data_IF_609039237227
#
_entry.id   IF_609039237227
#
_cell.length_a   1.000
_cell.length_b   1.000
_cell.length_c   1.000
_cell.angle_alpha   90.00
_cell.angle_beta   90.00
_cell.angle_gamma   90.00
#
_symmetry.space_group_name_H-M   'P 1'
#
loop_
_entity.id
_entity.type
_entity.pdbx_description
1 polymer ?
#
# COMPACT_ATOMS: atom_id res chain seq x y z
N UNK A 1 3.00 7.23 0.53
CA UNK A 1 3.61 5.82 -0.55
C UNK A 1 2.39 5.57 -1.31
N UNK A 2 2.82 6.33 -2.30
CA UNK A 2 2.14 6.14 -3.54
C UNK A 2 3.05 5.75 -4.68
N UNK A 3 2.49 4.65 -5.99
CA UNK A 3 3.21 4.17 -6.88
C UNK A 3 3.33 5.65 -8.04
N UNK A 4 4.22 5.58 -8.93
CA UNK A 4 4.46 6.76 -9.95
C UNK A 4 3.43 6.41 -10.98
N UNK A 5 2.98 5.20 -11.37
CA UNK A 5 1.82 4.81 -12.25
C UNK A 5 0.16 5.51 -11.94
N UNK A 6 -0.01 5.51 -10.45
CA UNK A 6 -1.15 6.19 -10.22
C UNK A 6 -1.63 7.60 -10.04
N UNK A 7 -2.78 7.73 -10.15
CA UNK A 7 -3.93 8.61 -10.25
C UNK A 7 -4.76 8.53 -9.24
N UNK A 8 -5.62 9.60 -9.21
CA UNK A 8 -6.97 9.61 -8.08
C UNK A 8 -7.59 10.29 -8.13
N UNK A 9 -8.76 10.49 -7.45
CA UNK A 9 -9.78 11.20 -7.65
C UNK A 9 -9.88 12.37 -6.44
N UNK A 10 -10.58 13.61 -6.53
CA UNK A 10 -10.22 14.99 -6.13
C UNK A 10 -9.82 14.84 -4.92
N UNK A 11 -10.68 13.85 -4.09
CA UNK A 11 -10.57 14.00 -2.60
C UNK A 11 -9.73 12.88 -1.59
N UNK A 12 -8.89 12.17 -2.53
CA UNK A 12 -8.18 10.72 -2.40
C UNK A 12 -7.21 11.19 -1.31
N UNK A 13 -6.39 12.26 -1.57
CA UNK A 13 -4.93 12.93 -0.62
C UNK A 13 -6.00 13.42 0.55
N UNK A 14 -7.35 13.98 0.62
CA UNK A 14 -7.95 14.53 2.04
C UNK A 14 -7.94 13.37 2.51
N UNK A 15 -8.52 12.51 1.95
CA UNK A 15 -8.99 11.15 2.56
C UNK A 15 -8.32 10.96 3.69
N UNK A 16 -7.14 10.46 3.25
CA UNK A 16 -5.98 10.16 3.64
C UNK A 16 -5.81 11.38 4.74
N UNK A 17 -5.38 12.23 4.72
CA UNK A 17 -5.59 13.16 5.90
C UNK A 17 -6.44 13.34 6.99
N UNK A 18 -7.67 13.19 6.37
CA UNK A 18 -8.96 12.82 7.51
C UNK A 18 -8.96 12.10 8.29
N UNK A 19 -8.17 10.81 7.95
CA UNK A 19 -7.94 9.60 8.69
C UNK A 19 -6.81 9.09 9.47
N UNK A 20 -5.71 10.01 9.33
CA UNK A 20 -4.87 9.96 9.62
C UNK A 20 -4.46 9.94 11.26
N UNK A 21 -4.06 8.54 11.96
CA UNK A 21 -4.23 8.39 12.98
C UNK A 21 -2.88 7.75 13.46
N UNK A 22 -2.33 7.71 15.16
CA UNK A 22 -1.11 6.74 15.40
C UNK A 22 -1.53 5.76 15.72
N UNK A 23 -0.65 4.80 15.44
CA UNK A 23 -1.27 2.68 15.72
C UNK A 23 -1.93 2.69 14.36
N UNK A 24 -2.08 3.42 13.61
CA UNK A 24 -2.99 2.94 11.87
C UNK A 24 -2.04 3.03 10.86
N UNK A 25 -2.41 2.39 10.06
CA UNK A 25 -1.82 2.58 8.47
C UNK A 25 -3.07 2.41 7.53
N UNK A 26 -2.66 3.10 6.52
CA UNK A 26 -4.44 3.74 5.77
C UNK A 26 -4.12 2.85 4.86
N UNK A 27 -5.27 2.27 3.74
CA UNK A 27 -4.79 1.19 2.46
C UNK A 27 -6.20 1.72 1.53
N UNK A 28 -5.59 1.70 0.33
CA UNK A 28 -6.92 1.88 -0.62
C UNK A 28 -6.77 0.47 -1.38
N UNK A 29 -7.45 0.63 -2.23
CA UNK A 29 -7.84 -0.50 -3.31
C UNK A 29 -7.81 -0.16 -5.02
N UNK A 30 -6.54 -0.28 -5.56
CA UNK A 30 -7.21 0.48 -7.29
C UNK A 30 -7.90 -0.07 -8.26
N UNK A 31 -9.35 0.91 -8.80
CA UNK A 31 -9.10 0.11 -10.08
C UNK A 31 -8.03 0.25 -10.94
N UNK A 32 -8.22 -0.76 -11.58
CA UNK A 32 -6.84 -0.99 -12.75
C UNK A 32 -7.53 -0.68 -14.17
N UNK A 33 -6.49 0.27 -14.33
CA UNK A 33 -6.76 0.33 -16.14
C UNK A 33 -6.49 -0.63 -16.73
N UNK A 34 -7.34 -0.98 -18.03
CA UNK A 34 -6.70 -1.70 -19.59
C UNK A 34 -5.70 -0.84 -20.44
N UNK A 35 -4.94 -1.48 -21.08
CA UNK A 35 -4.21 -0.62 -21.72
C UNK A 35 -4.63 0.53 -22.73
N UNK A 36 -6.27 -0.03 -23.26
CA UNK A 36 -6.84 1.27 -24.04
C UNK A 36 -7.00 2.07 -22.61
N UNK A 37 -8.04 1.97 -22.04
CA UNK A 37 -8.09 2.86 -21.15
C UNK A 37 -7.50 3.11 -20.40
N UNK A 38 -6.14 2.93 -20.48
CA UNK A 38 -4.83 3.96 -20.56
C UNK A 38 -4.90 5.05 -21.04
N UNK A 39 -4.64 4.77 -22.26
CA UNK A 39 -4.57 5.23 -23.67
C UNK A 39 -5.65 6.22 -23.48
N UNK A 40 -6.76 6.39 -23.49
CA UNK A 40 -7.20 7.43 -23.47
C UNK A 40 -7.65 8.27 -22.32
N UNK A 41 -6.41 8.42 -20.98
CA UNK A 41 -6.03 9.05 -20.15
C UNK A 41 -5.82 10.68 -20.53
N UNK A 42 -5.90 11.77 -20.62
CA UNK A 42 -5.45 12.95 -20.96
C UNK A 42 -5.18 13.57 -19.72
N UNK A 43 -4.26 14.76 -19.78
CA UNK A 43 -4.04 15.65 -18.91
C UNK A 43 -5.32 16.89 -18.45
N UNK A 44 -6.12 16.99 -19.31
CA UNK A 44 -7.24 17.82 -19.10
C UNK A 44 -8.34 17.12 -17.90
N UNK A 45 -8.16 14.95 -18.30
CA UNK A 45 -9.02 14.33 -17.22
C UNK A 45 -8.23 13.97 -15.83
N UNK A 46 -7.09 14.44 -15.78
CA UNK A 46 -6.42 14.14 -14.78
C UNK A 46 -6.46 15.93 -13.81
N UNK A 47 -6.74 16.80 -14.45
CA UNK A 47 -6.51 18.51 -13.85
C UNK A 47 -7.62 18.55 -13.37
N UNK A 48 -8.63 17.91 -13.90
CA UNK A 48 -10.22 17.83 -13.71
C UNK A 48 -10.69 16.91 -12.79
N UNK A 49 -10.42 15.65 -12.83
CA UNK A 49 -10.86 14.68 -11.34
C UNK A 49 -11.41 13.65 -12.56
N UNK A 50 -11.74 14.14 -13.78
CA UNK A 50 -12.81 13.78 -14.67
C UNK A 50 -12.58 12.05 -15.90
N UNK A 51 -12.90 10.96 -15.13
CA UNK A 51 -12.24 9.98 -15.25
C UNK A 51 -13.67 8.92 -15.63
N UNK A 52 -14.96 9.44 -15.49
CA UNK A 52 -15.94 8.32 -15.56
C UNK A 52 -16.68 8.39 -16.30
N UNK A 53 -16.14 8.95 -17.51
CA UNK A 53 -16.65 7.68 -19.72
C UNK A 53 -14.77 7.01 -19.09
N UNK A 54 -14.00 6.57 -18.68
CA UNK A 54 -13.63 5.69 -18.86
C UNK A 54 -13.57 4.78 -18.15
N UNK A 55 -13.72 4.78 -16.67
CA UNK A 55 -14.26 3.83 -16.14
C UNK A 55 -15.87 2.51 -16.15
N UNK A 56 -15.35 1.72 -15.97
CA UNK A 56 -16.63 0.51 -16.06
C UNK A 56 -17.70 0.55 -14.51
N UNK A 57 -18.59 0.32 -14.54
CA UNK A 57 -19.57 0.44 -13.32
C UNK A 57 -19.17 -1.22 -12.75
N UNK A 58 -18.65 -2.20 -13.16
CA UNK A 58 -17.73 -3.16 -13.22
C UNK A 58 -17.02 -3.28 -12.20
N UNK A 59 -15.66 -1.87 -12.43
CA UNK A 59 -14.33 -1.53 -10.97
C UNK A 59 -15.19 -0.62 -10.63
N UNK A 60 -16.01 0.31 -10.44
CA UNK A 60 -16.84 0.70 -9.68
C UNK A 60 -17.28 -0.01 -8.19
N UNK A 61 -17.84 -1.23 -8.86
CA UNK A 61 -18.18 -2.15 -7.68
C UNK A 61 -17.39 -2.97 -7.26
N UNK A 62 -16.42 -3.25 -7.62
CA UNK A 62 -15.09 -3.96 -7.25
C UNK A 62 -14.67 -2.80 -5.75
N UNK A 63 -14.52 -1.47 -6.43
CA UNK A 63 -13.96 -0.85 -5.12
C UNK A 63 -14.74 -0.93 -3.87
N UNK A 64 -16.61 -0.94 -3.64
CA UNK A 64 -17.72 -1.28 -2.99
C UNK A 64 -17.01 -2.55 -2.24
N UNK A 65 -16.83 -3.68 -3.09
CA UNK A 65 -16.69 -4.69 -2.19
C UNK A 65 -15.29 -5.10 -1.86
N UNK A 66 -14.54 -4.17 -1.72
CA UNK A 66 -12.95 -4.41 -1.43
C UNK A 66 -13.03 -3.26 0.18
N UNK A 67 -13.86 -2.41 0.28
CA UNK A 67 -14.19 -1.60 0.81
C UNK A 67 -15.19 -2.65 2.24
N UNK A 68 -16.07 -2.93 1.73
CA UNK A 68 -16.62 -4.10 2.71
C UNK A 68 -16.14 -4.93 3.41
N UNK A 69 -15.43 -6.06 2.14
CA UNK A 69 -13.82 -6.85 2.47
C UNK A 69 -13.43 -5.89 4.06
N UNK A 70 -12.61 -5.23 3.68
CA UNK A 70 -11.51 -4.61 4.61
C UNK A 70 -12.21 -4.31 5.88
N UNK A 71 -13.32 -3.79 5.73
CA UNK A 71 -14.15 -3.06 6.75
C UNK A 71 -14.72 -4.18 8.00
N UNK A 72 -15.25 -5.55 7.45
CA UNK A 72 -15.44 -6.23 7.94
C UNK A 72 -14.34 -6.91 8.77
N UNK A 73 -12.95 -7.17 8.13
CA UNK A 73 -11.51 -7.87 8.28
C UNK A 73 -11.36 -6.77 9.51
N UNK A 74 -11.29 -5.60 9.44
CA UNK A 74 -11.23 -4.37 10.22
C UNK A 74 -11.99 -4.65 11.78
N UNK A 75 -13.31 -4.69 11.90
CA UNK A 75 -14.05 -4.97 12.83
C UNK A 75 -13.50 -6.14 13.62
N UNK A 76 -13.55 -7.55 12.64
CA UNK A 76 -12.82 -8.56 13.09
C UNK A 76 -11.33 -8.77 13.96
N UNK A 77 -10.43 -8.19 13.23
CA UNK A 77 -9.51 -7.24 14.42
C UNK A 77 -9.64 -6.69 15.52
N UNK A 78 -10.43 -5.62 15.26
CA UNK A 78 -10.62 -4.77 16.41
C UNK A 78 -11.64 -5.21 17.43
N UNK A 79 -12.54 -6.42 17.35
CA UNK A 79 -12.88 -7.58 18.25
C UNK A 79 -12.58 -8.81 18.68
N UNK A 80 -10.96 -8.95 18.38
CA UNK A 80 -10.24 -9.82 18.61
C UNK A 80 -10.35 -11.03 17.80
N UNK A 81 -11.62 -11.26 16.84
CA UNK A 81 -12.02 -12.51 16.37
C UNK A 81 -10.85 -13.22 15.39
N UNK A 82 -10.35 -12.28 14.45
CA UNK A 82 -9.14 -12.27 13.82
C UNK A 82 -7.61 -11.84 14.08
N UNK A 83 -6.68 -12.20 13.82
CA UNK A 83 -5.20 -11.61 14.14
C UNK A 83 -4.77 -10.90 13.07
N UNK A 84 -5.50 -10.58 12.49
CA UNK A 84 -5.04 -9.44 11.43
C UNK A 84 -6.43 -8.96 10.63
N UNK A 85 -6.31 -7.43 10.28
CA UNK A 85 -7.46 -7.21 9.21
C UNK A 85 -6.89 -6.34 8.38
N UNK A 86 -7.00 -5.12 7.56
CA UNK A 86 -6.71 -5.28 6.29
C UNK A 86 -5.91 -5.07 5.35
N UNK A 87 -5.47 -5.73 4.48
CA UNK A 87 -4.13 -5.74 4.69
C UNK A 87 -3.03 -4.46 3.88
N UNK A 88 -2.02 -4.63 3.97
CA UNK A 88 -0.69 -3.48 3.30
C UNK A 88 -0.68 -3.24 1.93
N UNK A 89 -0.72 -2.36 0.96
CA UNK A 89 -0.40 -2.74 -0.29
C UNK A 89 0.32 -1.75 -0.44
N UNK A 90 1.15 -1.93 -1.07
CA UNK A 90 2.34 -0.95 -1.10
C UNK A 90 2.06 0.07 -2.06
N UNK A 91 1.54 -0.13 -3.27
CA UNK A 91 1.21 0.63 -4.25
C UNK A 91 0.78 2.20 -4.02
N UNK A 92 -0.45 1.85 -3.08
CA UNK A 92 -0.86 2.90 -2.25
C UNK A 92 -0.99 2.76 -1.20
N UNK A 93 -0.52 3.72 0.10
CA UNK A 93 -0.97 3.43 1.85
C UNK A 93 -0.11 4.92 2.68
N UNK A 94 -0.76 5.28 3.41
CA UNK A 94 -0.55 6.18 4.22
C UNK A 94 0.25 5.38 5.69
N UNK A 95 0.66 6.19 6.38
CA UNK A 95 1.15 5.87 7.62
C UNK A 95 1.86 6.66 8.37
N UNK A 96 1.45 7.23 10.16
CA UNK A 96 2.52 7.77 10.56
C UNK A 96 3.66 7.46 10.86
N UNK A 97 4.96 8.70 10.91
CA UNK A 97 6.58 8.58 10.47
C UNK A 97 6.91 7.58 11.73
N UNK A 98 6.22 7.92 12.98
CA UNK A 98 6.68 7.12 14.10
C UNK A 98 6.51 5.74 14.09
N UNK A 99 4.93 5.23 13.51
CA UNK A 99 4.97 4.34 13.03
C UNK A 99 5.70 3.27 12.35
N UNK A 100 6.04 3.97 11.62
CA UNK A 100 7.38 3.50 10.19
C UNK A 100 8.27 3.18 10.98
N UNK A 101 9.38 3.91 11.81
CA UNK A 101 10.33 4.04 12.43
C UNK A 101 10.35 2.99 13.27
N UNK A 102 9.05 2.72 14.02
CA UNK A 102 8.70 1.74 15.31
C UNK A 102 9.17 0.66 14.38
N UNK A 103 8.91 0.14 13.38
CA UNK A 103 8.99 -0.91 12.68
C UNK A 103 10.24 -1.04 12.02
N UNK A 104 11.29 0.02 11.89
CA UNK A 104 12.01 0.12 10.92
C UNK A 104 12.11 -0.08 9.73
N UNK A 105 10.61 0.36 9.06
CA UNK A 105 10.25 1.16 7.66
C UNK A 105 10.31 -0.55 7.06
N UNK A 106 10.69 -0.46 5.71
CA UNK A 106 10.67 -1.47 4.52
C UNK A 106 11.93 -2.38 5.06
N UNK A 107 12.17 -3.61 4.76
CA UNK A 107 13.43 -4.58 4.77
C UNK A 107 14.19 -4.31 3.57
N UNK A 108 15.39 -4.38 3.42
CA UNK A 108 15.64 -3.89 2.30
C UNK A 108 16.74 -5.12 1.24
N UNK A 109 16.11 -6.42 2.39
CA UNK A 109 16.71 -7.73 1.55
C UNK A 109 15.83 -8.48 0.65
N UNK A 110 14.51 -7.59 0.58
CA UNK A 110 13.80 -7.74 -0.14
C UNK A 110 13.91 -7.02 -1.41
N UNK A 111 14.58 -7.87 -2.18
CA UNK A 111 15.06 -7.22 -3.81
C UNK A 111 13.71 -8.28 -4.92
N UNK A 112 14.33 -7.15 -5.93
CA UNK A 112 13.33 -7.60 -7.23
C UNK A 112 12.06 -7.65 -6.67
N UNK A 113 11.21 -8.64 -7.15
CA UNK A 113 9.50 -8.66 -6.98
C UNK A 113 9.51 -9.27 -5.80
N UNK A 114 8.57 -8.69 -5.12
CA UNK A 114 7.60 -9.44 -4.00
C UNK A 114 7.54 -9.38 -2.58
N UNK A 115 6.85 -9.70 -1.91
CA UNK A 115 6.67 -9.65 -0.69
C UNK A 115 7.05 -9.11 0.58
N UNK A 116 7.39 -8.08 -0.01
CA UNK A 116 8.05 -6.23 0.97
C UNK A 116 6.75 -5.97 1.73
N UNK A 117 5.56 -5.93 1.12
CA UNK A 117 4.52 -5.37 1.36
C UNK A 117 3.88 -6.32 2.15
N UNK A 118 3.75 -7.58 2.27
CA UNK A 118 3.59 -8.51 3.39
C UNK A 118 4.01 -8.79 4.40
N UNK A 119 5.52 -8.42 4.16
CA UNK A 119 6.76 -8.19 5.95
C UNK A 119 6.38 -7.31 6.76
N UNK A 120 6.10 -5.81 5.60
CA UNK A 120 6.13 -4.27 6.40
C UNK A 120 4.76 -4.51 6.81
N UNK A 121 3.44 -5.02 6.40
CA UNK A 121 2.58 -5.30 7.02
C UNK A 121 1.89 -6.79 8.37
N UNK A 122 2.92 -7.62 8.15
CA UNK A 122 3.02 -8.21 9.19
C UNK A 122 3.85 -7.90 10.64
N UNK A 123 4.81 -7.21 10.11
CA UNK A 123 5.42 -6.46 11.00
C UNK A 123 5.07 -5.18 11.84
N UNK A 124 4.28 -4.34 11.02
CA UNK A 124 3.20 -3.27 11.92
C UNK A 124 2.02 -4.11 12.56
N UNK A 125 1.06 -5.10 12.26
CA UNK A 125 0.44 -5.70 13.09
C UNK A 125 0.99 -6.53 14.61
N UNK A 126 2.59 -6.79 14.57
CA UNK A 126 3.13 -6.93 15.81
C UNK A 126 3.68 -6.20 16.32
N UNK A 127 3.57 -5.12 16.19
CA UNK A 127 3.42 -3.47 16.72
C UNK A 127 2.45 -3.12 16.75
N UNK A 128 1.34 -3.87 16.96
CA UNK A 128 -0.09 -3.22 17.20
C UNK A 128 -0.58 -2.10 16.10
N UNK A 129 0.25 -2.38 15.05
CA UNK A 129 -0.41 -0.93 13.86
C UNK A 129 -1.83 -1.95 12.98
N UNK A 130 -2.61 -1.09 13.09
CA UNK A 130 -4.17 -2.00 12.21
C UNK A 130 -4.19 -1.02 11.00
N UNK A 131 -4.36 -2.02 10.14
CA UNK A 131 -4.66 -1.33 8.60
C UNK A 131 -6.09 -1.06 8.68
N UNK A 132 -6.55 -0.13 8.03
CA UNK A 132 -7.85 0.23 7.90
C UNK A 132 -8.21 1.11 6.43
N UNK A 133 -9.17 0.88 5.52
CA UNK A 133 -9.48 1.51 4.59
C UNK A 133 -10.57 2.01 4.61
N UNK A 134 -10.91 3.73 4.55
CA UNK A 134 -11.52 4.71 4.18
C UNK A 134 -12.05 5.15 3.32
N UNK A 135 -11.71 4.18 1.91
CA UNK A 135 -11.88 4.97 1.20
C UNK A 135 -13.47 3.97 0.04
N UNK A 136 -14.29 4.26 0.53
CA UNK A 136 -15.80 4.28 0.09
C UNK A 136 -15.82 4.96 -1.80
N UNK A 137 -15.89 6.22 -1.64
CA UNK A 137 -16.10 7.09 -2.89
C UNK A 137 -15.21 6.93 -3.29
N UNK A 138 -14.01 7.69 -2.77
CA UNK A 138 -12.73 7.78 -3.63
C UNK A 138 -11.71 6.82 -3.33
N UNK A 139 -11.09 6.81 -4.77
CA UNK A 139 -9.82 5.47 -5.15
C UNK A 139 -8.72 6.18 -5.97
N UNK A 140 -7.30 5.26 -5.72
CA UNK A 140 -6.40 5.30 -6.66
C UNK A 140 -6.91 4.56 -8.06
N UNK A 141 -6.33 4.94 -9.28
CA UNK A 141 -6.43 4.90 -10.55
C UNK A 141 -5.11 4.47 -10.93
N UNK A 142 -4.24 2.77 -11.45
CA UNK A 142 -3.69 2.41 -11.86
C UNK A 142 -3.78 2.76 -13.15
N UNK A 143 -2.80 3.40 -13.82
CA UNK A 143 -2.68 3.36 -15.52
C UNK A 143 -1.87 1.54 -15.30
N UNK A 144 -2.44 1.31 -16.91
CA UNK A 144 -1.64 0.01 -16.79
C UNK A 144 -0.25 0.10 -17.46
N UNK A 145 0.53 -0.83 -17.21
CA UNK A 145 1.89 -0.87 -17.52
C UNK A 145 2.19 -2.51 -17.59
N UNK A 146 2.86 -2.73 -18.66
CA UNK A 146 3.36 -4.28 -18.94
C UNK A 146 3.99 -4.98 -17.17
N UNK A 147 3.76 -5.67 -16.81
CA UNK A 147 4.08 -6.05 -15.50
C UNK A 147 5.69 -6.56 -15.49
N UNK A 148 6.07 -5.95 -14.47
CA UNK A 148 7.82 -6.49 -14.48
C UNK A 148 7.93 -7.53 -13.50
N UNK A 149 6.81 -8.22 -13.81
CA UNK A 149 7.55 -9.41 -13.05
C UNK A 149 7.34 -10.81 -13.55
N UNK A 150 8.06 -12.22 -13.85
CA UNK A 150 7.94 -13.03 -14.34
C UNK A 150 6.68 -14.01 -14.28
N UNK A 151 5.76 -14.25 -14.68
CA UNK A 151 4.28 -14.86 -14.47
C UNK A 151 4.20 -15.19 -13.22
N UNK A 152 4.13 -13.83 -12.10
CA UNK A 152 3.89 -13.58 -10.75
C UNK A 152 5.08 -14.55 -9.78
N UNK A 153 6.14 -14.95 -10.88
CA UNK A 153 6.99 -15.07 -9.28
C UNK A 153 7.64 -14.26 -8.23
N UNK A 154 7.41 -14.67 -6.83
CA UNK A 154 8.25 -14.25 -6.05
C UNK A 154 9.66 -14.41 -5.94
N UNK A 155 10.43 -13.93 -6.09
CA UNK A 155 11.85 -14.69 -5.74
C UNK A 155 12.04 -14.31 -4.45
N UNK A 156 10.89 -13.15 -3.55
CA UNK A 156 11.43 -13.43 -2.26
C UNK A 156 10.77 -14.04 -1.15
N UNK A 157 9.77 -15.16 -1.82
CA UNK A 157 9.06 -15.89 -1.22
C UNK A 157 9.50 -16.67 0.00
N UNK A 158 10.77 -17.23 0.13
CA UNK A 158 11.53 -17.82 1.16
C UNK A 158 12.07 -17.61 2.51
N UNK A 159 12.74 -16.33 2.02
CA UNK A 159 13.16 -15.49 2.94
C UNK A 159 11.60 -14.62 3.74
N UNK A 160 10.80 -14.68 3.11
CA UNK A 160 9.64 -14.19 3.81
C UNK A 160 8.92 -15.46 4.76
N UNK A 161 8.72 -16.34 3.96
CA UNK A 161 8.11 -17.42 4.79
C UNK A 161 8.98 -17.75 6.21
N UNK A 162 10.36 -17.30 6.00
CA UNK A 162 11.56 -17.57 7.22
C UNK A 162 11.05 -16.16 8.44
N UNK A 163 11.07 -14.96 7.44
CA UNK A 163 11.22 -14.21 8.40
C UNK A 163 9.72 -13.93 9.28
N UNK A 164 8.41 -14.27 8.41
CA UNK A 164 7.00 -14.25 9.37
C UNK A 164 6.96 -15.19 10.42
N UNK A 165 8.29 -16.28 10.64
CA UNK A 165 8.09 -17.06 11.32
C UNK A 165 8.54 -15.92 12.60
N UNK A 166 9.53 -15.49 12.40
CA UNK A 166 10.73 -14.42 13.54
C UNK A 166 9.78 -13.74 14.10
N UNK A 167 8.58 -12.58 13.47
CA UNK A 167 7.92 -11.80 13.73
C UNK A 167 7.06 -11.88 15.00
N UNK A 168 7.36 -11.18 16.13
CA UNK A 168 5.94 -11.60 17.27
C UNK A 168 5.93 -9.88 17.55
N UNK A 169 5.41 -9.77 18.66
CA UNK A 169 5.09 -8.55 19.43
C UNK A 169 6.16 -7.83 20.08
N UNK A 170 7.66 -8.60 20.34
CA UNK A 170 8.90 -8.22 21.16
C UNK A 170 9.04 -8.19 19.66
N UNK A 171 8.81 -8.80 18.73
CA UNK A 171 10.36 -8.73 17.58
C UNK A 171 9.67 -8.48 16.06
N UNK A 172 9.48 -7.21 16.14
CA UNK A 172 8.64 -6.03 15.05
C UNK A 172 9.53 -5.04 13.67
N UNK A 173 10.84 -5.21 13.76
CA UNK A 173 11.53 -4.67 13.06
C UNK A 173 12.53 -5.64 12.16
N UNK A 174 12.68 -5.38 11.08
CA UNK A 174 13.95 -5.89 10.47
C UNK A 174 15.31 -5.71 10.53
N UNK A 175 16.08 -6.28 9.71
CA UNK A 175 17.21 -6.58 10.14
C UNK A 175 17.85 -4.96 9.27
N UNK A 176 17.79 -4.83 8.02
CA UNK A 176 18.04 -3.74 7.51
C UNK A 176 17.06 -3.49 6.77
N UNK A 177 17.01 -1.68 7.07
CA UNK A 177 15.67 -0.85 7.24
C UNK A 177 16.17 0.51 7.26
N UNK A 178 15.15 1.28 7.66
CA UNK A 178 15.61 2.70 7.97
C UNK A 178 16.78 3.00 9.20
N UNK A 179 17.01 1.92 10.25
CA UNK A 179 17.81 1.94 11.08
C UNK A 179 19.26 2.08 10.90
N UNK A 180 19.10 1.20 10.06
CA UNK A 180 20.36 0.80 9.33
C UNK A 180 20.21 -0.66 7.59
N UNK A 181 20.38 1.10 6.85
CA UNK A 181 20.31 0.28 5.58
C UNK A 181 21.14 -0.77 5.09
N UNK A 182 20.59 -1.28 3.78
CA UNK A 182 21.73 -2.49 3.49
C UNK A 182 22.70 -1.67 2.68
N UNK A 183 22.22 -0.79 1.46
CA UNK A 183 23.21 -0.40 1.10
C UNK A 183 24.29 0.66 1.61
N UNK A 184 24.92 0.93 0.67
CA UNK A 184 26.15 2.00 0.89
C UNK A 184 25.85 3.20 0.05
N UNK A 185 24.40 3.59 -0.37
CA UNK A 185 24.12 4.50 -1.32
C UNK A 185 24.48 5.61 -0.85
N UNK A 186 25.62 6.58 -1.18
CA UNK A 186 25.15 8.34 -1.12
C UNK A 186 24.76 8.73 -1.62
N UNK A 187 23.75 9.13 -0.44
CA UNK A 187 22.84 10.26 -0.55
C UNK A 187 23.22 11.67 -0.99
N UNK A 188 22.99 12.38 -2.03
CA UNK A 188 23.21 13.56 -2.47
C UNK A 188 21.97 14.45 -2.74
N UNK A 189 21.97 15.26 -1.50
CA UNK A 189 20.86 16.18 -1.14
C UNK A 189 21.30 17.20 -2.77
N UNK A 190 20.06 17.69 -3.27
CA UNK A 190 19.88 18.80 -4.18
C UNK A 190 19.17 19.08 -3.93
N UNK A 191 19.22 20.84 -3.55
CA UNK A 191 18.14 21.91 -3.41
C UNK A 191 17.87 21.95 -4.44
N UNK A 192 16.32 22.00 -4.92
CA UNK A 192 15.96 22.57 -6.31
C UNK A 192 15.40 23.99 -6.18
N UNK A 193 16.15 25.25 -6.90
CA UNK A 193 15.96 26.39 -6.55
C UNK A 193 14.49 27.05 -7.21
#
# INVERSE_FOLDING_TARGET
FIDQDIISTKNYLKTFVDHAEINKFIVSYPIRLTKEQTKDVDGNMIENFSYGSILKTKQLYKIKKQFVKDYVSFLQKKFKINKKGPKLRSGVFAIHRDNFIKVNGFDEKYQGWGNEDDDLGNRLYAANIVGYNPFWSEYPIHLYHEPNHQAGNRVNKTYYENQKKMITNSNCKCEYGFDNPLGDEQIKVIELN
#
